data_IF_547266467151
#
_entry.id   IF_547266467151
#
_cell.length_a   1.000
_cell.length_b   1.000
_cell.length_c   1.000
_cell.angle_alpha   90.00
_cell.angle_beta   90.00
_cell.angle_gamma   90.00
#
_symmetry.space_group_name_H-M   'P 1'
#
loop_
_entity.id
_entity.type
_entity.pdbx_description
1 polymer ?
#
# COMPACT_ATOMS: atom_id res chain seq x y z
N UNK A 1 6.50 0.13 8.34
CA UNK A 1 7.32 1.54 7.67
C UNK A 1 8.77 1.11 7.73
N UNK A 2 9.40 1.39 7.02
CA UNK A 2 10.70 1.83 7.15
C UNK A 2 11.53 2.50 7.98
N UNK A 3 12.57 2.11 8.60
CA UNK A 3 13.33 3.53 9.83
C UNK A 3 13.16 4.48 9.58
N UNK A 4 13.58 4.81 8.41
CA UNK A 4 14.07 6.23 7.91
C UNK A 4 12.79 6.65 7.25
N UNK A 5 11.88 7.96 7.46
CA UNK A 5 11.18 8.72 6.70
C UNK A 5 11.83 9.78 5.83
N UNK A 6 11.69 9.59 4.55
CA UNK A 6 12.29 10.51 3.26
C UNK A 6 11.21 11.83 3.92
N UNK A 7 12.35 12.75 3.23
CA UNK A 7 11.59 14.50 3.83
C UNK A 7 9.82 14.32 2.87
N UNK A 8 9.48 15.38 2.99
CA UNK A 8 8.38 15.54 2.73
C UNK A 8 8.36 16.00 1.15
N UNK A 9 8.78 16.60 0.98
CA UNK A 9 9.10 17.06 -0.53
C UNK A 9 9.73 15.77 -1.26
N UNK A 10 10.57 14.99 -1.30
CA UNK A 10 10.70 14.04 -2.18
C UNK A 10 9.69 12.57 -1.70
N UNK A 11 9.13 12.71 -0.41
CA UNK A 11 7.76 11.63 -0.27
C UNK A 11 6.68 12.47 -1.52
N UNK A 12 6.48 13.73 -1.70
CA UNK A 12 5.55 14.17 -2.50
C UNK A 12 5.90 13.99 -3.83
N UNK A 13 7.12 14.08 -4.03
CA UNK A 13 7.31 13.13 -5.91
C UNK A 13 7.61 11.76 -5.79
N UNK A 14 7.59 11.36 -4.65
CA UNK A 14 7.59 9.76 -4.48
C UNK A 14 6.18 9.11 -4.89
N UNK A 15 5.19 9.90 -4.21
CA UNK A 15 3.57 9.56 -4.00
C UNK A 15 3.42 10.17 -6.03
N UNK A 16 3.35 11.41 -6.25
CA UNK A 16 3.67 11.12 -7.99
C UNK A 16 4.09 10.61 -9.02
N UNK A 17 5.14 9.50 -8.70
CA UNK A 17 6.10 8.98 -9.65
C UNK A 17 4.96 7.52 -9.34
N UNK A 18 4.97 7.05 -8.21
CA UNK A 18 4.37 5.87 -8.27
C UNK A 18 2.55 5.67 -8.64
N UNK A 19 1.87 6.69 -8.03
CA UNK A 19 0.46 7.18 -9.02
C UNK A 19 0.41 7.04 -10.19
N UNK A 20 1.42 7.69 -11.12
CA UNK A 20 1.26 7.53 -12.29
C UNK A 20 1.71 6.51 -12.97
N UNK A 21 2.77 6.01 -12.21
CA UNK A 21 3.19 4.41 -12.69
C UNK A 21 2.42 3.30 -12.68
N UNK A 22 1.41 3.49 -11.76
CA UNK A 22 0.22 2.69 -11.12
C UNK A 22 -1.10 2.98 -12.04
N UNK A 23 -0.81 3.54 -13.11
CA UNK A 23 -1.92 4.19 -14.19
C UNK A 23 -3.00 4.91 -13.08
N UNK A 24 -2.84 5.51 -12.16
CA UNK A 24 -3.67 5.81 -11.78
C UNK A 24 -4.87 5.04 -10.84
N UNK A 25 -4.53 4.08 -10.48
CA UNK A 25 -5.27 2.74 -10.26
C UNK A 25 -4.80 2.14 -9.39
N UNK A 26 -5.56 1.94 -8.11
CA UNK A 26 -5.39 0.32 -7.38
C UNK A 26 -4.49 -0.51 -7.79
N UNK A 27 -3.56 -1.07 -7.24
CA UNK A 27 -2.56 -1.95 -8.49
C UNK A 27 -3.30 -3.77 -8.24
N UNK A 28 -4.13 -3.40 -6.61
CA UNK A 28 -5.17 -4.68 -6.17
C UNK A 28 -6.41 -4.72 -6.83
N UNK A 29 -6.96 -3.44 -6.79
CA UNK A 29 -8.41 -4.00 -7.07
C UNK A 29 -8.66 -3.23 -8.69
N UNK A 30 -7.68 -2.56 -8.91
CA UNK A 30 -7.95 -1.51 -10.50
C UNK A 30 -8.82 -0.10 -10.26
N UNK A 31 -9.45 -0.10 -9.37
CA UNK A 31 -10.39 1.35 -8.85
C UNK A 31 -9.73 1.98 -9.35
N UNK A 32 -9.88 3.42 -9.82
CA UNK A 32 -9.41 4.65 -10.43
C UNK A 32 -9.12 4.95 -8.96
N UNK A 33 -8.07 6.38 -8.73
CA UNK A 33 -7.82 6.71 -7.32
C UNK A 33 -7.37 8.40 -7.90
N UNK A 34 -7.91 8.65 -7.32
CA UNK A 34 -7.54 10.59 -7.37
C UNK A 34 -6.36 10.21 -6.28
N UNK A 35 -5.33 11.34 -6.46
CA UNK A 35 -4.02 11.39 -5.72
C UNK A 35 -4.05 11.82 -4.57
N UNK A 36 -4.91 12.62 -3.83
CA UNK A 36 -5.35 12.21 -2.31
C UNK A 36 -6.01 11.32 -1.78
N UNK A 37 -6.43 10.66 -2.33
CA UNK A 37 -6.84 8.96 -1.77
C UNK A 37 -6.53 8.07 -1.91
N UNK A 38 -5.51 7.38 -2.53
CA UNK A 38 -4.76 6.93 -2.45
C UNK A 38 -3.36 6.80 -1.04
N UNK A 39 -3.07 5.49 -0.35
CA UNK A 39 -2.18 4.87 0.50
C UNK A 39 -0.84 4.85 -0.41
N UNK A 40 0.16 5.34 -0.13
CA UNK A 40 1.49 4.44 -0.61
C UNK A 40 2.01 3.32 0.40
N UNK A 41 2.14 2.38 -0.36
CA UNK A 41 2.03 1.19 0.47
C UNK A 41 3.27 0.54 -0.18
N UNK A 42 4.14 -0.03 1.13
CA UNK A 42 5.52 -1.31 0.95
C UNK A 42 5.31 -2.41 0.77
N UNK A 43 5.64 -2.68 -0.72
CA UNK A 43 5.32 -4.23 -1.24
C UNK A 43 6.05 -5.12 0.45
N UNK A 44 7.34 -4.93 0.24
CA UNK A 44 8.34 -5.09 1.47
C UNK A 44 8.23 -4.50 2.57
N UNK A 45 7.68 -4.43 3.63
CA UNK A 45 7.36 -4.14 4.87
C UNK A 45 8.30 -4.20 6.32
N UNK A 46 8.26 -3.16 6.91
CA UNK A 46 9.00 -3.42 8.64
C UNK A 46 10.63 -2.64 8.00
N UNK A 47 11.38 -3.39 8.80
CA UNK A 47 12.62 -3.66 8.89
C UNK A 47 13.33 -3.10 7.32
N UNK A 48 12.73 -4.60 6.69
CA UNK A 48 13.85 -4.65 5.15
C UNK A 48 13.16 -3.60 4.16
N UNK A 49 11.85 -2.94 4.57
CA UNK A 49 11.22 -1.84 3.53
C UNK A 49 11.89 -0.85 3.25
N UNK A 50 11.81 -0.56 1.82
CA UNK A 50 12.70 0.75 1.27
C UNK A 50 11.96 1.26 0.60
N UNK A 51 12.35 2.87 0.19
CA UNK A 51 11.53 3.52 -0.07
C UNK A 51 11.67 3.80 -2.15
N UNK A 52 12.12 2.75 -2.49
CA UNK A 52 13.02 2.71 -3.83
C UNK A 52 11.00 2.51 -4.51
N UNK A 53 11.14 3.10 -5.53
CA UNK A 53 9.96 2.73 -6.52
C UNK A 53 9.56 1.41 -6.61
N UNK A 54 10.40 0.52 -6.60
CA UNK A 54 9.87 -0.98 -7.21
C UNK A 54 9.37 -2.07 -5.93
N UNK A 55 9.57 -0.77 -4.60
CA UNK A 55 8.98 -1.84 -3.38
C UNK A 55 7.95 -0.73 -3.26
N UNK A 56 7.51 0.47 -3.47
CA UNK A 56 5.98 1.11 -3.90
C UNK A 56 5.41 1.11 -4.76
N UNK A 57 3.57 1.18 -3.98
CA UNK A 57 2.86 0.79 -4.75
C UNK A 57 1.27 1.68 -4.55
N UNK A 58 0.66 1.94 -5.26
CA UNK A 58 -0.66 2.56 -5.07
C UNK A 58 -1.47 1.68 -4.92
N UNK A 59 -1.87 1.90 -3.66
CA UNK A 59 -3.44 0.81 -2.91
C UNK A 59 -4.70 1.95 -2.59
N UNK A 60 -5.77 1.25 -2.58
CA UNK A 60 -6.98 2.47 -1.82
C UNK A 60 -7.03 1.77 -0.92
N UNK A 61 -7.63 2.65 0.27
CA UNK A 61 -7.99 2.26 1.51
C UNK A 61 -7.96 1.10 2.08
N UNK A 62 -9.51 0.20 1.51
CA UNK A 62 -9.78 -0.63 1.70
C UNK A 62 -8.45 -1.53 1.28
N UNK A 63 -7.96 -1.65 -0.09
CA UNK A 63 -6.88 -2.80 -0.28
C UNK A 63 -5.67 -2.82 0.79
N UNK A 64 -5.53 -1.68 0.82
CA UNK A 64 -4.31 -1.35 2.28
C UNK A 64 -4.28 -1.69 3.07
N UNK A 65 -5.75 -1.47 3.77
CA UNK A 65 -6.26 -2.47 5.03
C UNK A 65 -6.21 -3.94 5.42
N UNK A 66 -6.72 -4.20 4.26
CA UNK A 66 -7.58 -5.74 3.70
C UNK A 66 -5.68 -6.26 3.34
N UNK A 67 -4.65 -5.83 3.61
CA UNK A 67 -3.27 -6.35 3.05
C UNK A 67 -3.06 -7.29 4.69
N UNK A 68 -2.52 -8.77 4.24
CA UNK A 68 -1.98 -9.49 4.90
C UNK A 68 -0.57 -9.28 5.72
N UNK A 69 -0.41 -8.15 6.50
CA UNK A 69 0.43 -7.47 7.38
C UNK A 69 0.17 -7.28 8.58
N UNK A 70 0.95 -8.26 9.24
CA UNK A 70 0.76 -7.81 11.05
C UNK A 70 0.89 -6.27 11.47
N UNK A 71 1.57 -5.59 10.68
CA UNK A 71 1.32 -4.24 10.99
C UNK A 71 0.02 -3.24 10.24
N UNK A 72 -0.62 -4.16 9.19
CA UNK A 72 -1.57 -3.40 9.29
C UNK A 72 -2.93 -3.83 9.94
N UNK A 73 -2.96 -4.88 10.97
CA UNK A 73 -3.56 -5.17 11.81
C UNK A 73 -4.71 -3.94 12.79
N UNK A 74 -3.58 -2.78 13.02
CA UNK A 74 -3.77 -1.76 13.37
C UNK A 74 -4.79 -0.72 12.91
N UNK A 75 -5.11 -0.79 11.37
CA UNK A 75 -6.06 -0.05 10.98
C UNK A 75 -7.56 -0.60 11.03
N UNK A 76 -7.79 -1.77 10.95
CA UNK A 76 -9.15 -2.61 10.92
C UNK A 76 -9.68 -2.09 11.61
N UNK A 77 -9.82 -1.70 13.11
CA UNK A 77 -10.76 -1.16 14.12
C UNK A 77 -11.13 0.16 13.54
N UNK A 78 -10.30 1.15 12.83
CA UNK A 78 -10.83 2.51 12.72
C UNK A 78 -12.19 1.86 11.20
N UNK A 79 -11.45 1.34 10.04
CA UNK A 79 -11.73 1.11 9.42
C UNK A 79 -12.84 0.34 9.20
N UNK A 80 -13.63 -0.55 10.27
CA UNK A 80 -14.46 -1.07 10.31
C UNK A 80 -15.75 -0.09 11.03
N UNK A 81 -15.12 0.94 12.17
CA UNK A 81 -15.93 2.27 12.31
C UNK A 81 -16.29 2.91 11.53
N UNK A 82 -15.13 3.52 10.43
CA UNK A 82 -15.66 4.44 9.21
C UNK A 82 -16.10 3.19 8.16
N UNK A 83 -16.70 2.29 8.51
CA UNK A 83 -17.17 1.96 7.00
C UNK A 83 -16.24 0.82 5.65
N UNK A 84 -14.97 1.73 5.96
CA UNK A 84 -14.06 1.29 4.53
C UNK A 84 -13.77 -0.21 4.36
N UNK A 85 -14.48 -1.24 5.38
CA UNK A 85 -14.23 -2.29 5.25
C UNK A 85 -15.60 -2.92 5.98
N UNK A 86 -15.92 -3.71 5.53
CA UNK A 86 -17.27 -4.89 6.17
C UNK A 86 -16.53 -5.56 7.32
N UNK A 87 -17.61 -6.14 7.92
CA UNK A 87 -17.45 -6.78 9.24
C UNK A 87 -16.81 -8.23 9.05
N UNK A 88 -17.37 -9.04 7.62
CA UNK A 88 -16.41 -10.09 7.36
C UNK A 88 -15.19 -9.88 6.78
N UNK A 89 -14.24 -8.45 7.00
CA UNK A 89 -13.24 -8.48 6.65
C UNK A 89 -11.98 -9.36 6.43
N UNK A 90 -12.38 -10.26 7.50
CA UNK A 90 -11.11 -11.39 7.38
C UNK A 90 -11.18 -12.61 6.25
N UNK A 91 -12.53 -12.45 5.56
CA UNK A 91 -12.39 -13.31 4.30
C UNK A 91 -11.76 -12.90 2.99
N UNK A 92 -11.58 -11.00 3.40
CA UNK A 92 -11.41 -10.26 2.24
C UNK A 92 -9.91 -9.85 2.10
N UNK A 93 -9.33 -10.71 3.22
CA UNK A 93 -7.89 -10.13 3.48
C UNK A 93 -6.68 -10.98 2.64
N UNK A 94 -5.65 -10.31 2.16
CA UNK A 94 -5.22 -10.84 0.59
C UNK A 94 -3.86 -10.93 0.61
N UNK A 95 -2.78 -11.74 0.46
CA UNK A 95 -1.33 -11.86 0.17
C UNK A 95 -0.94 -11.24 -1.15
N UNK A 96 0.48 -10.62 -1.16
CA UNK A 96 1.17 -10.13 -2.29
C UNK A 96 1.33 -11.97 -2.63
N UNK A 97 1.24 -11.78 -4.30
CA UNK A 97 2.17 -12.94 -5.11
C UNK A 97 4.01 -13.66 -5.26
N UNK A 98 3.70 -14.02 -5.57
CA UNK A 98 5.72 -14.67 -5.51
C UNK A 98 6.42 -13.61 -6.43
N UNK A 99 5.78 -13.20 -7.26
CA UNK A 99 6.24 -12.25 -8.84
C UNK A 99 6.48 -10.80 -8.07
N UNK A 100 5.03 -10.68 -7.42
CA UNK A 100 5.36 -9.21 -6.90
C UNK A 100 6.15 -9.09 -5.65
N UNK A 101 6.52 -9.90 -5.07
CA UNK A 101 7.16 -10.37 -3.67
C UNK A 101 9.06 -9.61 -4.65
N UNK A 102 9.00 -10.59 -5.79
CA UNK A 102 10.48 -10.75 -5.99
C UNK A 102 10.69 -9.71 -7.08
N UNK A 103 9.92 -9.18 -7.60
CA UNK A 103 10.19 -7.73 -8.29
C UNK A 103 10.49 -6.39 -7.30
N UNK A 104 9.93 -6.81 -6.01
CA UNK A 104 9.79 -5.74 -5.26
C UNK A 104 11.51 -5.82 -4.52
N UNK A 105 12.14 -6.79 -4.84
CA UNK A 105 13.52 -7.38 -3.91
C UNK A 105 14.39 -6.83 -4.60
N UNK A 106 13.79 -6.97 -6.47
CA UNK A 106 15.23 -6.48 -7.48
C UNK A 106 15.91 -5.00 -7.32
N UNK A 107 16.89 -4.63 -7.07
CA UNK A 107 17.53 -3.57 -6.93
C UNK A 107 17.54 -2.29 -8.05
#
# INVERSE_FOLDING_TARGET
MPKIRPPRAILSNLRWIVWNRDKRKCVRCKKRLEFEAFHLDHIISGKYGTNKICNLRTLCPTCHVLRACHRHQGMISNALATGIVPVNWRELVWEDDNETIYNAMRK
#
